data_IF_755231261723
#
_entry.id   IF_755231261723
#
_cell.length_a   1.000
_cell.length_b   1.000
_cell.length_c   1.000
_cell.angle_alpha   90.00
_cell.angle_beta   90.00
_cell.angle_gamma   90.00
#
_symmetry.space_group_name_H-M   'P 1'
#
loop_
_entity.id
_entity.type
_entity.pdbx_description
1 polymer ?
#
# COMPACT_ATOMS: atom_id res chain seq x y z
N UNK A 1 -4.04 1.09 21.46
CA UNK A 1 -4.13 0.29 20.81
C UNK A 1 -3.61 -1.04 20.99
N UNK A 2 -3.90 -2.45 21.37
CA UNK A 2 -3.48 -4.04 21.38
C UNK A 2 -2.36 -4.22 20.49
N UNK A 3 -1.59 -5.35 21.13
CA UNK A 3 -0.26 -5.55 20.43
C UNK A 3 -0.15 -6.20 19.07
N UNK A 4 -1.20 -6.92 19.23
CA UNK A 4 -1.95 -7.65 17.74
C UNK A 4 -2.61 -6.60 16.61
N UNK A 5 -3.14 -5.24 17.19
CA UNK A 5 -3.35 -4.40 16.45
C UNK A 5 -2.41 -3.95 16.16
N UNK A 6 -1.30 -3.43 16.52
CA UNK A 6 0.05 -2.59 16.41
C UNK A 6 0.79 -3.74 15.32
N UNK A 7 0.61 -4.80 15.13
CA UNK A 7 1.40 -5.98 14.05
C UNK A 7 0.36 -5.91 13.04
N UNK A 8 -1.22 -5.67 13.02
CA UNK A 8 -1.97 -5.50 11.92
C UNK A 8 -1.51 -4.14 11.45
N UNK A 9 -1.11 -3.17 11.95
CA UNK A 9 -0.98 -1.86 11.29
C UNK A 9 0.24 -2.02 10.49
N UNK A 10 1.49 -3.07 10.86
CA UNK A 10 3.00 -2.79 10.55
C UNK A 10 2.65 -3.69 9.34
N UNK A 11 1.80 -4.71 9.32
CA UNK A 11 1.42 -6.08 8.32
C UNK A 11 0.86 -5.80 7.54
N UNK A 12 -0.17 -4.83 7.38
CA UNK A 12 -1.45 -4.21 6.35
C UNK A 12 -0.18 -3.64 5.48
N UNK A 13 0.48 -2.26 5.97
CA UNK A 13 1.65 -1.87 5.01
C UNK A 13 2.72 -2.31 3.89
N UNK A 14 2.40 -4.08 3.98
CA UNK A 14 3.25 -4.75 3.38
C UNK A 14 3.04 -4.82 2.15
N UNK A 15 1.63 -5.08 1.89
CA UNK A 15 1.06 -5.64 0.64
C UNK A 15 -0.27 -4.92 0.62
N UNK A 16 -1.01 -4.31 1.54
CA UNK A 16 -2.67 -3.65 1.86
C UNK A 16 -3.65 -4.62 1.88
N UNK A 17 -3.10 -5.88 2.19
CA UNK A 17 -3.80 -6.62 2.40
C UNK A 17 -4.59 -7.33 3.60
N UNK A 18 -5.40 -6.81 3.76
CA UNK A 18 -6.18 -6.67 5.32
C UNK A 18 -6.08 -8.34 5.96
N UNK A 19 -6.54 -9.46 4.80
CA UNK A 19 -6.85 -10.90 5.68
C UNK A 19 -5.52 -11.35 5.90
N UNK A 20 -4.43 -11.14 5.03
CA UNK A 20 -2.81 -11.42 5.22
C UNK A 20 -2.58 -11.14 6.52
N UNK A 21 -2.46 -9.26 6.26
CA UNK A 21 -1.66 -8.77 7.05
C UNK A 21 -2.81 -9.24 8.99
N UNK A 22 -3.70 -9.09 8.71
CA UNK A 22 -4.67 -10.14 9.95
C UNK A 22 -3.85 -11.64 10.37
N UNK A 23 -3.66 -12.49 9.51
CA UNK A 23 -2.91 -13.84 9.92
C UNK A 23 -1.44 -13.26 10.17
N UNK A 24 -0.78 -12.49 9.81
CA UNK A 24 0.50 -12.01 10.04
C UNK A 24 0.58 -11.53 11.79
N UNK A 25 -0.16 -10.61 11.90
CA UNK A 25 -0.70 -10.22 13.35
C UNK A 25 -0.84 -11.30 13.89
N UNK A 26 -1.32 -12.30 13.88
CA UNK A 26 -1.52 -14.04 14.48
C UNK A 26 -2.91 -13.94 15.20
N UNK A 27 -3.54 -13.21 14.27
CA UNK A 27 -5.14 -13.74 14.29
C UNK A 27 -5.41 -15.22 13.44
N UNK A 28 -6.74 -15.90 14.21
CA UNK A 28 -6.96 -16.83 13.67
C UNK A 28 -7.40 -16.77 12.02
N UNK A 29 -6.68 -17.71 11.06
CA UNK A 29 -6.59 -17.75 9.81
C UNK A 29 -8.38 -18.10 9.32
N UNK A 30 -9.27 -18.78 10.80
CA UNK A 30 -10.74 -19.25 9.87
C UNK A 30 -11.39 -17.50 9.82
N UNK A 31 -10.69 -16.58 11.26
CA UNK A 31 -11.39 -15.48 10.79
C UNK A 31 -10.52 -14.25 10.74
N UNK A 32 -9.58 -14.18 9.56
CA UNK A 32 -8.99 -13.07 9.43
C UNK A 32 -9.07 -12.53 8.61
N UNK A 33 -9.87 -12.48 7.92
CA UNK A 33 -10.76 -11.93 6.70
C UNK A 33 -11.87 -10.76 7.59
N UNK A 34 -12.54 -11.39 8.45
CA UNK A 34 -13.27 -10.55 8.82
C UNK A 34 -12.84 -9.80 9.64
N UNK A 35 -11.95 -9.91 10.76
CA UNK A 35 -11.09 -8.91 11.64
C UNK A 35 -10.34 -8.42 11.27
N UNK A 36 -9.81 -8.66 9.26
CA UNK A 36 -8.90 -7.71 8.78
C UNK A 36 -10.16 -6.24 8.11
N UNK A 37 -10.77 -6.90 7.92
CA UNK A 37 -11.93 -5.62 7.53
C UNK A 37 -12.53 -4.76 9.19
N UNK A 38 -12.88 -5.61 9.87
CA UNK A 38 -13.26 -4.54 10.96
C UNK A 38 -12.08 -3.99 12.17
N UNK A 39 -10.44 -4.27 11.28
CA UNK A 39 -9.63 -3.60 12.46
C UNK A 39 -9.47 -2.65 11.04
N UNK A 40 -9.95 -2.81 9.91
CA UNK A 40 -10.27 -1.27 8.76
C UNK A 40 -11.16 -0.26 9.71
N UNK A 41 -11.82 -0.47 10.17
CA UNK A 41 -13.13 -0.12 10.20
C UNK A 41 -13.29 1.05 11.47
N UNK A 42 -11.98 0.23 12.63
CA UNK A 42 -11.93 0.86 13.91
C UNK A 42 -10.75 2.30 13.91
N UNK A 43 -11.90 3.44 14.37
CA UNK A 43 -11.37 4.65 13.99
C UNK A 43 -9.41 4.95 14.55
N UNK A 44 -9.29 4.36 15.32
CA UNK A 44 -8.18 3.84 16.09
C UNK A 44 -6.97 3.27 15.29
N UNK A 45 -7.50 2.58 14.75
CA UNK A 45 -6.30 1.62 13.60
C UNK A 45 -6.18 2.10 12.33
N UNK A 46 -7.54 2.87 11.87
CA UNK A 46 -7.38 3.56 10.54
C UNK A 46 -6.12 4.65 10.63
N UNK A 47 -6.38 5.52 11.85
CA UNK A 47 -5.24 6.88 12.24
C UNK A 47 -4.18 6.49 12.23
N UNK A 48 -3.73 5.12 12.75
CA UNK A 48 -2.43 4.70 13.01
C UNK A 48 -1.75 4.60 11.71
N UNK A 49 -2.74 3.47 10.84
CA UNK A 49 -2.22 3.52 9.50
C UNK A 49 -2.19 4.59 8.90
N UNK A 50 -3.04 5.70 8.67
CA UNK A 50 -2.29 6.70 8.11
C UNK A 50 -1.19 7.60 8.43
N UNK A 51 -0.88 7.46 9.74
CA UNK A 51 0.57 7.97 10.59
C UNK A 51 1.04 7.35 9.81
N UNK A 52 1.47 6.25 9.83
CA UNK A 52 2.18 5.30 9.40
C UNK A 52 2.96 5.29 7.98
N UNK A 53 1.28 5.56 7.06
CA UNK A 53 1.72 5.70 5.56
C UNK A 53 2.44 7.19 5.24
N UNK A 54 2.15 8.37 5.88
CA UNK A 54 2.57 9.25 5.99
C UNK A 54 4.44 9.66 6.57
N UNK A 55 4.70 8.35 7.27
CA UNK A 55 5.84 8.25 7.76
C UNK A 55 6.87 7.83 6.84
N UNK A 56 6.03 6.73 5.88
CA UNK A 56 6.55 6.08 4.84
C UNK A 56 7.00 6.93 4.04
N UNK A 57 6.12 7.70 3.46
CA UNK A 57 6.09 8.21 2.05
C UNK A 57 7.01 9.53 2.56
N UNK A 58 7.56 10.41 3.80
CA UNK A 58 8.21 10.87 4.16
C UNK A 58 9.51 10.67 4.31
N UNK A 59 9.91 9.26 4.42
CA UNK A 59 11.24 8.86 4.66
C UNK A 59 11.73 8.60 3.45
N UNK A 60 11.07 7.88 2.19
CA UNK A 60 11.18 7.24 0.84
C UNK A 60 11.02 8.91 -0.31
N UNK A 61 10.32 10.15 0.62
CA UNK A 61 10.27 11.02 -0.87
C UNK A 61 9.36 10.45 -1.65
N UNK A 62 8.46 9.59 -1.79
CA UNK A 62 7.89 8.92 -2.82
C UNK A 62 6.28 9.40 -2.16
N UNK A 63 5.36 10.26 -3.03
CA UNK A 63 4.01 10.17 -2.58
C UNK A 63 3.38 10.02 -3.78
N UNK A 64 2.17 9.59 -3.45
CA UNK A 64 0.69 8.94 -3.99
C UNK A 64 1.26 10.41 -5.34
N UNK A 65 1.50 11.59 -5.26
CA UNK A 65 1.42 12.65 -6.55
C UNK A 65 2.20 12.27 -7.26
N UNK A 66 3.62 11.75 -6.26
CA UNK A 66 4.62 11.21 -7.56
C UNK A 66 4.89 10.14 -8.46
N UNK A 67 3.98 9.28 -7.60
CA UNK A 67 3.37 7.33 -8.45
C UNK A 67 2.72 8.35 -9.30
N UNK A 68 1.31 8.93 -9.24
CA UNK A 68 0.67 9.48 -10.10
C UNK A 68 1.13 10.05 -11.73
N UNK A 69 1.86 11.27 -11.46
CA UNK A 69 2.82 11.78 -12.40
C UNK A 69 3.41 10.91 -13.36
N UNK A 70 4.31 10.22 -12.81
CA UNK A 70 5.16 9.45 -13.13
C UNK A 70 4.00 8.46 -14.49
N UNK A 71 2.69 7.76 -13.97
CA UNK A 71 2.50 6.43 -14.91
C UNK A 71 1.83 7.57 -15.66
N UNK A 72 1.35 9.03 -15.51
CA UNK A 72 1.00 10.22 -16.44
C UNK A 72 1.72 10.44 -17.78
N UNK A 73 3.18 10.31 -17.10
CA UNK A 73 4.07 10.81 -18.08
C UNK A 73 4.29 9.38 -18.50
N UNK A 74 4.46 8.16 -18.30
CA UNK A 74 4.26 7.00 -19.09
C UNK A 74 3.33 6.93 -20.10
N UNK A 75 2.02 6.84 -19.34
CA UNK A 75 1.15 7.21 -20.30
C UNK A 75 1.60 7.93 -21.82
N UNK A 76 2.11 9.49 -21.41
CA UNK A 76 1.92 10.06 -22.81
C UNK A 76 3.29 9.87 -23.09
N UNK A 77 4.22 9.19 -22.82
CA UNK A 77 5.73 8.65 -23.92
C UNK A 77 4.86 7.62 -24.45
N UNK A 78 3.98 7.00 -24.29
CA UNK A 78 3.71 5.83 -25.35
C UNK A 78 2.46 6.15 -26.15
N UNK A 79 2.23 7.24 -26.49
CA UNK A 79 1.81 8.13 -27.21
C UNK A 79 2.43 9.27 -28.29
N UNK A 80 3.61 8.73 -27.87
CA UNK A 80 4.58 9.26 -29.04
C UNK A 80 5.71 8.11 -29.87
N UNK A 81 6.14 8.34 -30.61
CA UNK A 81 6.99 7.64 -31.65
C UNK A 81 8.31 6.68 -31.20
N UNK A 82 7.88 6.85 -29.72
CA UNK A 82 9.72 5.54 -28.88
C UNK A 82 9.33 4.66 -28.95
N UNK A 83 9.90 3.63 -29.56
CA UNK A 83 9.86 2.73 -29.63
C UNK A 83 10.67 1.91 -28.77
N UNK A 84 11.43 2.41 -28.43
CA UNK A 84 12.28 2.12 -26.71
C UNK A 84 11.70 1.71 -25.82
N UNK A 85 10.43 2.74 -25.32
CA UNK A 85 10.16 2.70 -24.25
C UNK A 85 9.45 1.42 -23.91
N UNK A 86 9.92 0.90 -22.90
CA UNK A 86 8.66 -0.30 -22.03
C UNK A 86 8.09 0.04 -20.83
N UNK A 87 7.08 0.02 -21.63
CA UNK A 87 5.61 1.20 -20.26
C UNK A 87 5.53 -0.26 -19.05
N UNK A 88 5.29 -1.16 -19.70
CA UNK A 88 5.10 -2.36 -18.89
C UNK A 88 5.85 -2.76 -17.44
N UNK A 89 7.35 -2.30 -17.80
CA UNK A 89 8.47 -2.69 -16.48
C UNK A 89 8.10 -1.14 -15.96
N UNK A 90 7.83 0.20 -16.27
CA UNK A 90 7.42 1.46 -15.88
C UNK A 90 5.91 1.48 -14.77
N UNK A 91 5.19 1.15 -15.75
CA UNK A 91 3.71 0.73 -14.46
C UNK A 91 4.22 -0.24 -13.98
N UNK A 92 5.29 -1.15 -13.64
CA UNK A 92 4.82 -2.28 -12.40
C UNK A 92 5.89 -1.59 -11.80
N UNK A 93 7.48 -1.19 -11.74
CA UNK A 93 7.60 0.23 -10.89
C UNK A 93 6.65 1.45 -10.01
N UNK A 94 5.78 1.32 -10.70
CA UNK A 94 4.86 2.64 -9.74
C UNK A 94 4.34 1.76 -8.89
N UNK A 95 2.90 0.51 -9.75
CA UNK A 95 2.65 -0.25 -8.58
C UNK A 95 3.52 -0.86 -7.18
N UNK A 96 4.61 -0.98 -7.30
CA UNK A 96 5.26 -1.10 -6.34
C UNK A 96 5.71 -0.28 -5.31
N UNK A 97 5.10 0.70 -5.26
CA UNK A 97 5.65 1.73 -4.96
C UNK A 97 4.64 2.51 -4.02
N UNK A 98 3.19 2.27 -4.40
CA UNK A 98 1.78 2.68 -4.01
C UNK A 98 1.64 1.50 -3.19
#
# INVERSE_FOLDING_TARGET
MTPKQEAFVREYLVDLNATQAAIRAGYSKRTAHVIGHENLTKPEIAAAIEVAMNDRAKRTEITADYVLEGIRDTIERCRGEDDAFNPAQALKGFELLG
#
